data_IF_026368009705
#
_entry.id   IF_026368009705
#
_cell.length_a   1.000
_cell.length_b   1.000
_cell.length_c   1.000
_cell.angle_alpha   90.00
_cell.angle_beta   90.00
_cell.angle_gamma   90.00
#
_symmetry.space_group_name_H-M   'P 1'
#
loop_
_entity.id
_entity.type
_entity.pdbx_description
1 polymer ?
#
# COMPACT_ATOMS: atom_id res chain seq x y z
N UNK A 1 -6.05 38.89 8.71
CA UNK A 1 -5.42 38.13 10.33
C UNK A 1 -6.00 37.36 10.74
N UNK A 2 -5.41 35.96 11.03
CA UNK A 2 -5.70 34.70 12.08
C UNK A 2 -5.23 34.56 13.72
N UNK A 3 -5.84 35.16 14.44
CA UNK A 3 -5.12 35.15 15.56
C UNK A 3 -5.46 33.99 16.15
N UNK A 4 -4.47 32.35 16.91
CA UNK A 4 -4.50 31.50 17.37
C UNK A 4 -3.97 31.05 18.92
N UNK A 5 -4.12 32.34 19.36
CA UNK A 5 -3.89 32.59 20.51
C UNK A 5 -2.69 31.30 20.98
N UNK A 6 -2.34 30.54 22.49
CA UNK A 6 -1.84 30.06 22.60
C UNK A 6 -1.27 28.25 21.62
N UNK A 7 -1.90 28.67 20.56
CA UNK A 7 -1.93 26.94 20.15
C UNK A 7 -0.66 27.43 19.13
N UNK A 8 -0.48 25.83 18.68
CA UNK A 8 0.98 25.68 18.17
C UNK A 8 0.29 25.48 16.76
N UNK A 9 0.96 26.47 15.51
CA UNK A 9 0.76 26.13 14.13
C UNK A 9 1.87 25.53 13.70
N UNK A 10 1.58 24.82 12.80
CA UNK A 10 2.59 23.28 12.57
C UNK A 10 2.44 23.31 10.85
N UNK A 11 3.28 22.58 10.14
CA UNK A 11 2.69 21.82 9.14
C UNK A 11 1.80 20.63 9.12
N UNK A 12 0.82 20.91 8.39
CA UNK A 12 -0.05 19.88 8.12
C UNK A 12 0.59 18.32 7.92
N UNK A 13 0.27 17.59 8.57
CA UNK A 13 0.63 16.25 8.44
C UNK A 13 0.56 15.55 7.33
N UNK A 14 1.05 14.38 7.29
CA UNK A 14 1.17 13.28 5.83
C UNK A 14 0.69 12.29 6.30
N UNK A 15 -0.46 11.71 6.12
CA UNK A 15 -0.56 9.66 5.48
C UNK A 15 0.07 9.66 5.14
N UNK A 16 0.94 8.82 4.77
CA UNK A 16 1.25 7.85 3.81
C UNK A 16 0.45 6.24 3.23
N UNK A 17 -0.08 6.03 4.24
CA UNK A 17 -0.32 4.88 4.45
C UNK A 17 -2.19 4.58 4.48
N UNK A 18 -3.46 5.15 4.11
CA UNK A 18 -4.52 5.29 3.59
C UNK A 18 -5.00 4.27 2.82
N UNK A 19 -6.35 3.50 3.21
CA UNK A 19 -7.28 2.83 2.47
C UNK A 19 -8.76 3.12 2.17
N UNK A 20 -8.63 3.97 0.93
CA UNK A 20 -9.95 4.92 0.58
C UNK A 20 -11.15 4.06 0.18
N UNK A 21 -10.47 3.17 -1.00
CA UNK A 21 -11.62 1.73 -1.36
C UNK A 21 -12.14 2.19 -2.49
N UNK A 22 -12.56 3.72 -2.89
CA UNK A 22 -13.03 4.17 -3.59
C UNK A 22 -11.83 4.15 -5.14
N UNK A 23 -12.96 3.47 -6.43
CA UNK A 23 -13.90 3.11 -6.65
C UNK A 23 -14.61 1.66 -5.97
N UNK A 24 -15.50 1.45 -6.01
CA UNK A 24 -15.46 -0.20 -6.24
C UNK A 24 -16.08 -0.53 -4.70
N UNK A 25 -15.36 -0.30 -3.65
CA UNK A 25 -15.56 -0.74 -2.40
C UNK A 25 -15.78 0.88 -1.65
N UNK A 26 -16.27 1.60 -2.32
CA UNK A 26 -16.66 2.98 -1.90
C UNK A 26 -17.49 3.01 -0.49
N UNK A 27 -18.25 2.43 0.07
CA UNK A 27 -19.19 2.02 1.18
C UNK A 27 -17.97 1.86 2.43
N UNK A 28 -16.99 1.17 2.02
CA UNK A 28 -15.75 0.77 3.38
C UNK A 28 -15.74 2.26 3.91
N UNK A 29 -15.43 3.66 2.87
CA UNK A 29 -14.85 4.51 3.22
C UNK A 29 -15.16 5.62 2.30
N UNK A 30 -14.86 5.85 1.09
CA UNK A 30 -14.56 6.57 0.17
C UNK A 30 -14.21 8.28 0.52
N UNK A 31 -13.93 8.32 -0.81
CA UNK A 31 -12.84 9.96 -0.47
C UNK A 31 -13.55 10.74 0.02
N UNK A 32 -14.87 11.27 0.12
CA UNK A 32 -15.22 12.13 0.84
C UNK A 32 -15.56 12.41 2.42
N UNK A 33 -15.38 11.18 2.87
CA UNK A 33 -15.66 10.88 4.37
C UNK A 33 -14.12 11.03 4.84
N UNK A 34 -12.56 9.60 3.95
CA UNK A 34 -11.72 10.09 4.09
C UNK A 34 -10.88 11.42 4.25
N UNK A 35 -11.33 12.39 3.54
CA UNK A 35 -10.23 13.64 3.54
C UNK A 35 -10.87 14.25 4.21
N UNK A 36 -12.32 14.39 4.89
CA UNK A 36 -12.48 15.29 5.67
C UNK A 36 -12.40 14.76 7.04
N UNK A 37 -12.14 13.47 7.59
CA UNK A 37 -11.29 12.88 8.89
C UNK A 37 -9.90 13.43 8.66
N UNK A 38 -9.33 13.16 7.37
CA UNK A 38 -8.09 13.71 7.49
C UNK A 38 -7.79 15.34 7.94
N UNK A 39 -8.94 16.13 7.53
CA UNK A 39 -9.16 17.90 7.64
C UNK A 39 -8.90 17.41 8.90
N UNK A 40 -9.99 16.72 9.90
CA UNK A 40 -10.27 17.18 11.02
C UNK A 40 -9.01 16.62 12.15
N UNK A 41 -8.48 15.60 11.50
CA UNK A 41 -7.42 15.06 12.33
C UNK A 41 -5.77 15.83 11.91
N UNK A 42 -6.19 17.14 11.44
CA UNK A 42 -5.11 18.11 11.06
C UNK A 42 -3.51 17.28 9.89
N UNK A 43 -4.48 16.32 9.57
CA UNK A 43 -3.72 15.53 8.11
C UNK A 43 -4.32 16.83 6.84
N UNK A 44 -3.21 17.03 6.19
CA UNK A 44 -3.21 18.10 5.07
C UNK A 44 -2.89 16.88 3.65
N UNK A 45 -1.99 16.04 3.95
CA UNK A 45 -2.13 15.55 2.59
C UNK A 45 -2.24 13.46 2.74
N UNK A 46 -2.86 12.86 2.26
CA UNK A 46 -3.11 11.39 2.18
C UNK A 46 -2.71 11.17 1.12
N UNK A 47 -1.83 9.83 1.37
CA UNK A 47 -1.31 8.93 0.10
C UNK A 47 -2.49 7.45 0.14
N UNK A 48 -3.18 7.42 -0.95
CA UNK A 48 -4.48 6.15 -0.90
C UNK A 48 -3.57 5.12 -1.32
N UNK A 49 -3.78 3.90 -1.04
CA UNK A 49 -3.10 2.46 -1.40
C UNK A 49 -3.78 2.04 -2.40
N UNK A 50 -2.78 1.06 -3.27
CA UNK A 50 -3.86 0.85 -4.42
C UNK A 50 -4.46 -1.10 -3.92
N UNK A 51 -4.58 -0.72 -3.20
CA UNK A 51 -5.63 -2.50 -3.08
C UNK A 51 -7.03 -1.73 -2.50
N UNK A 52 -7.78 -2.89 -2.49
CA UNK A 52 -9.38 -2.71 -1.69
C UNK A 52 -10.13 -1.95 -2.72
N UNK A 53 -10.29 -1.06 -3.47
CA UNK A 53 -10.66 -0.36 -4.50
C UNK A 53 -10.49 -1.11 -5.47
N UNK A 54 -12.02 -1.10 -6.37
CA UNK A 54 -11.83 -2.27 -7.75
C UNK A 54 -12.25 -1.22 -8.67
N UNK A 55 -11.26 -1.35 -9.66
CA UNK A 55 -10.36 -2.29 -9.67
C UNK A 55 -9.06 -1.83 -8.83
N UNK A 56 -8.39 -2.33 -8.81
CA UNK A 56 -7.01 -1.69 -7.89
C UNK A 56 -6.02 -1.47 -8.73
N UNK A 57 -5.32 -0.66 -8.23
CA UNK A 57 -4.54 0.80 -8.92
C UNK A 57 -3.06 -0.34 -9.45
N UNK A 58 -3.29 -0.90 -10.36
CA UNK A 58 -1.91 -1.61 -10.86
C UNK A 58 -2.07 -1.77 -12.78
N UNK A 59 -2.63 -0.60 -13.26
CA UNK A 59 -2.43 -0.26 -14.13
C UNK A 59 -2.73 1.57 -14.45
N UNK A 60 -2.10 1.82 -15.78
CA UNK A 60 -2.51 3.33 -15.79
C UNK A 60 -3.99 3.86 -16.30
N UNK A 61 -4.68 2.54 -16.07
CA UNK A 61 -6.06 2.90 -16.75
C UNK A 61 -6.39 2.90 -15.21
N UNK A 62 -6.45 1.85 -14.67
CA UNK A 62 -7.17 2.28 -13.01
C UNK A 62 -6.57 3.27 -12.07
N UNK A 63 -5.34 3.99 -12.30
CA UNK A 63 -5.18 5.30 -11.51
C UNK A 63 -5.66 6.22 -12.24
N UNK A 64 -6.26 6.21 -13.43
CA UNK A 64 -6.80 7.02 -14.08
C UNK A 64 -8.56 6.83 -13.44
N UNK A 65 -8.54 6.19 -13.11
CA UNK A 65 -10.61 6.01 -13.16
C UNK A 65 -10.35 6.02 -11.54
N UNK A 66 -9.49 5.76 -10.67
CA UNK A 66 -9.16 6.12 -9.26
C UNK A 66 -8.81 7.94 -9.20
N UNK A 67 -8.29 8.60 -9.87
CA UNK A 67 -7.94 10.08 -10.25
C UNK A 67 -9.35 10.32 -10.29
N UNK A 68 -10.10 10.21 -11.19
CA UNK A 68 -11.36 10.60 -11.56
C UNK A 68 -12.44 10.30 -10.63
N UNK A 69 -12.25 8.80 -9.67
CA UNK A 69 -13.21 9.19 -8.83
C UNK A 69 -13.24 10.39 -7.48
N UNK A 70 -11.83 10.70 -7.16
CA UNK A 70 -11.83 11.48 -6.54
C UNK A 70 -11.88 12.92 -6.95
N UNK A 71 -12.40 13.14 -7.74
CA UNK A 71 -12.96 14.50 -8.62
C UNK A 71 -13.80 15.04 -7.86
N UNK A 72 -13.66 16.31 -7.05
CA UNK A 72 -14.69 17.38 -6.73
C UNK A 72 -15.16 16.39 -4.94
N UNK A 73 -14.54 15.64 -4.39
CA UNK A 73 -14.85 14.61 -3.35
C UNK A 73 -14.11 14.91 -2.14
N UNK A 74 -12.32 15.59 -2.50
CA UNK A 74 -11.75 15.91 -1.66
C UNK A 74 -11.24 17.05 -0.72
N UNK A 75 -11.14 17.06 0.18
CA UNK A 75 -10.75 18.33 1.37
C UNK A 75 -9.80 18.58 1.71
N UNK A 76 -8.42 17.64 1.45
CA UNK A 76 -7.00 17.30 1.74
C UNK A 76 -6.39 17.06 0.39
N UNK A 77 -5.15 17.48 -0.04
CA UNK A 77 -4.49 16.94 -0.73
C UNK A 77 -4.55 15.22 -1.09
N UNK A 78 -4.70 14.79 -2.22
CA UNK A 78 -4.36 13.05 -2.24
C UNK A 78 -3.62 12.74 -3.04
N UNK A 79 -2.79 11.91 -2.50
CA UNK A 79 -1.92 10.91 -3.49
C UNK A 79 -1.96 9.85 -3.75
N UNK A 80 -1.76 9.11 -4.69
CA UNK A 80 -1.23 7.61 -5.03
C UNK A 80 -0.75 7.12 -5.23
N UNK A 81 -0.65 5.85 -4.35
CA UNK A 81 0.38 4.36 -4.91
C UNK A 81 -0.38 3.95 -5.64
N UNK A 82 0.92 3.05 -6.38
CA UNK A 82 0.79 2.34 -7.99
C UNK A 82 0.91 0.91 -6.68
N UNK A 83 0.13 -0.11 -7.59
CA UNK A 83 0.71 -1.62 -6.85
C UNK A 83 1.23 -2.43 -7.75
N UNK A 84 2.01 -3.54 -7.31
CA UNK A 84 2.94 -4.36 -8.02
C UNK A 84 2.33 -5.69 -7.77
N UNK A 85 1.59 -6.39 -8.60
CA UNK A 85 0.93 -7.32 -8.82
C UNK A 85 1.87 -8.29 -10.17
N UNK A 86 1.12 -9.76 -9.83
CA UNK A 86 1.92 -10.38 -10.67
C UNK A 86 1.37 -10.45 -12.09
N UNK A 87 2.72 -10.32 -13.40
CA UNK A 87 2.45 -9.54 -14.47
C UNK A 87 2.09 -8.10 -14.95
N UNK A 88 1.97 -7.17 -13.79
CA UNK A 88 1.80 -5.93 -14.48
C UNK A 88 2.85 -4.85 -14.44
N UNK A 89 4.25 -5.46 -14.08
CA UNK A 89 5.61 -5.00 -14.48
C UNK A 89 5.79 -4.07 -15.47
N UNK A 90 5.07 -4.23 -16.73
CA UNK A 90 5.02 -2.96 -17.71
C UNK A 90 4.21 -1.78 -17.73
N UNK A 91 3.52 -2.17 -16.85
CA UNK A 91 2.84 -0.94 -16.46
C UNK A 91 3.41 0.00 -15.53
N UNK A 92 4.83 -0.03 -14.76
CA UNK A 92 4.84 0.45 -13.89
C UNK A 92 5.79 2.20 -14.35
N UNK A 93 6.46 2.01 -15.52
CA UNK A 93 7.20 3.50 -15.56
C UNK A 93 5.93 4.05 -15.77
N UNK A 94 4.72 3.91 -16.49
CA UNK A 94 4.24 5.08 -17.05
C UNK A 94 3.05 4.87 -15.81
N UNK A 95 3.06 4.84 -14.43
CA UNK A 95 2.40 5.04 -13.66
C UNK A 95 3.52 5.89 -13.08
N UNK A 96 4.56 5.72 -13.63
CA UNK A 96 5.72 6.48 -12.59
C UNK A 96 5.81 8.12 -13.36
N UNK A 97 5.65 7.89 -14.24
CA UNK A 97 5.36 9.50 -15.15
C UNK A 97 3.88 10.11 -15.05
N UNK A 98 3.11 9.24 -14.80
CA UNK A 98 1.75 10.16 -14.62
C UNK A 98 1.83 10.59 -12.75
N UNK A 99 2.64 10.24 -11.68
CA UNK A 99 3.29 10.64 -10.49
C UNK A 99 2.24 10.04 -9.32
N UNK A 100 2.71 8.62 -9.31
CA UNK A 100 2.39 7.54 -8.51
C UNK A 100 3.30 8.13 -7.59
N UNK A 101 3.35 8.33 -6.02
CA UNK A 101 4.49 8.20 -5.15
C UNK A 101 5.36 6.97 -4.96
N UNK A 102 5.11 6.21 -6.14
CA UNK A 102 5.82 4.69 -5.43
C UNK A 102 4.59 3.60 -5.88
N UNK A 103 5.51 2.53 -5.15
CA UNK A 103 4.31 1.19 -5.22
C UNK A 103 3.97 0.61 -4.41
N UNK A 104 3.05 -0.01 -3.91
CA UNK A 104 2.87 -1.30 -2.97
C UNK A 104 2.63 -2.39 -3.33
N UNK A 105 3.45 -3.40 -2.67
CA UNK A 105 3.51 -4.71 -2.78
C UNK A 105 3.14 -5.68 -1.87
N UNK A 106 2.66 -6.82 -2.16
CA UNK A 106 2.32 -7.84 -0.93
C UNK A 106 3.25 -9.31 -0.77
N UNK A 107 3.95 -9.66 0.35
CA UNK A 107 4.56 -10.99 -0.11
C UNK A 107 3.65 -11.98 0.68
N UNK A 108 2.81 -11.75 1.24
CA UNK A 108 1.69 -13.15 1.19
C UNK A 108 0.14 -13.07 0.99
N UNK A 109 -0.92 -13.35 0.74
CA UNK A 109 -2.09 -12.74 0.60
C UNK A 109 -2.76 -12.01 1.00
N UNK A 110 -3.14 -11.17 0.18
CA UNK A 110 -3.82 -9.57 0.91
C UNK A 110 -4.84 -9.72 1.34
N UNK A 111 -5.79 -10.63 1.74
CA UNK A 111 -7.05 -10.88 1.61
C UNK A 111 -8.29 -10.22 0.76
N UNK A 112 -7.54 -10.13 -0.65
CA UNK A 112 -8.58 -9.65 -1.43
C UNK A 112 -7.90 -10.30 -2.80
N UNK A 113 -8.65 -11.27 -3.74
CA UNK A 113 -8.41 -11.95 -4.67
C UNK A 113 -8.01 -11.02 -6.17
N UNK A 114 -8.48 -9.81 -6.11
CA UNK A 114 -8.45 -8.09 -7.36
C UNK A 114 -6.98 -8.01 -6.94
N UNK A 115 -6.36 -8.30 -6.13
CA UNK A 115 -4.38 -8.06 -5.38
C UNK A 115 -3.79 -9.19 -5.17
N UNK A 116 -3.10 -9.79 -5.98
CA UNK A 116 -2.08 -10.73 -6.12
C UNK A 116 -0.83 -10.35 -5.26
N UNK A 117 -0.69 -11.38 -4.39
CA UNK A 117 0.67 -11.54 -3.54
C UNK A 117 1.98 -11.82 -4.97
N UNK A 118 3.01 -11.25 -4.91
CA UNK A 118 4.41 -11.03 -5.18
C UNK A 118 4.89 -12.67 -5.30
N UNK A 119 5.67 -12.83 -5.83
CA UNK A 119 6.93 -14.31 -5.79
C UNK A 119 8.01 -13.11 -6.00
N UNK A 120 9.38 -13.79 -5.56
CA UNK A 120 10.40 -13.28 -5.64
C UNK A 120 10.77 -13.26 -6.99
N UNK A 121 10.44 -13.85 -7.96
CA UNK A 121 10.50 -13.58 -9.44
C UNK A 121 9.61 -12.77 -9.85
N UNK A 122 8.77 -12.61 -9.40
CA UNK A 122 8.13 -10.62 -10.23
C UNK A 122 8.21 -9.89 -9.46
N UNK A 123 8.94 -9.85 -7.72
CA UNK A 123 9.95 -8.46 -7.79
C UNK A 123 10.79 -8.22 -8.19
N UNK A 124 12.10 -9.18 -9.12
CA UNK A 124 12.95 -9.09 -9.56
C UNK A 124 13.00 -8.57 -10.92
N UNK A 125 11.51 -9.04 -11.46
CA UNK A 125 10.95 -8.21 -12.95
C UNK A 125 10.53 -6.81 -12.32
N UNK A 126 10.17 -6.37 -11.54
CA UNK A 126 9.18 -5.09 -11.04
C UNK A 126 10.34 -4.21 -10.86
N UNK A 127 11.72 -4.80 -9.94
CA UNK A 127 12.66 -4.18 -9.24
C UNK A 127 13.40 -2.88 -10.30
N UNK A 128 13.41 -4.35 -11.86
CA UNK A 128 14.52 -4.05 -13.08
C UNK A 128 13.64 -3.03 -13.39
N UNK A 129 12.30 -3.00 -13.21
CA UNK A 129 11.44 -1.80 -14.22
C UNK A 129 11.90 -1.05 -13.53
N UNK A 130 12.01 -0.33 -12.54
CA UNK A 130 11.56 0.53 -11.33
C UNK A 130 13.29 1.45 -11.32
N UNK A 131 14.56 0.14 -11.39
CA UNK A 131 16.09 0.94 -11.59
C UNK A 131 15.91 2.14 -12.05
N UNK A 132 16.86 3.28 -11.62
CA UNK A 132 17.32 4.70 -12.17
C UNK A 132 15.74 5.77 -12.58
N UNK A 133 14.87 5.10 -12.05
CA UNK A 133 13.34 6.08 -12.30
C UNK A 133 13.41 6.72 -10.80
N UNK A 134 14.05 6.59 -9.90
CA UNK A 134 14.02 6.99 -8.56
C UNK A 134 12.48 6.76 -7.97
N UNK A 135 12.00 5.78 -7.87
CA UNK A 135 10.70 5.52 -7.31
C UNK A 135 10.68 4.90 -6.42
N UNK A 136 10.37 3.93 -5.40
CA UNK A 136 9.78 3.62 -4.19
C UNK A 136 8.86 2.08 -4.53
N UNK A 137 9.68 1.33 -4.13
CA UNK A 137 8.83 0.45 -3.53
C UNK A 137 8.51 0.08 -2.46
N UNK A 138 7.15 -0.23 -1.34
CA UNK A 138 6.90 -0.66 -0.34
C UNK A 138 6.21 -1.85 -0.07
N UNK A 139 6.62 -2.46 0.74
CA UNK A 139 5.80 -4.24 1.11
C UNK A 139 5.30 -4.31 2.36
N UNK A 140 4.16 -5.17 2.21
CA UNK A 140 3.72 -5.94 3.17
C UNK A 140 4.97 -6.85 3.45
N UNK A 141 5.43 -6.82 4.20
CA UNK A 141 6.32 -7.84 4.88
C UNK A 141 6.06 -9.12 5.73
N UNK A 142 5.68 -10.11 5.26
CA UNK A 142 4.89 -11.20 5.34
C UNK A 142 4.97 -12.67 4.69
N UNK A 143 5.84 -13.55 5.09
CA UNK A 143 6.29 -14.65 3.74
C UNK A 143 5.61 -15.98 4.72
N UNK A 144 5.26 -16.46 4.11
CA UNK A 144 5.18 -18.31 4.46
C UNK A 144 6.37 -18.74 5.27
N UNK A 145 6.77 -19.04 5.93
CA UNK A 145 7.40 -19.51 6.73
C UNK A 145 7.44 -21.54 6.57
N UNK A 146 8.63 -21.98 5.67
CA UNK A 146 8.82 -23.33 5.91
C UNK A 146 8.65 -23.79 7.22
N UNK A 147 7.51 -24.97 7.27
CA UNK A 147 7.31 -25.59 8.58
C UNK A 147 6.22 -24.98 9.85
N UNK A 148 6.07 -23.50 9.14
CA UNK A 148 4.92 -23.16 9.67
C UNK A 148 3.81 -23.90 8.96
N UNK A 149 3.25 -24.96 9.52
CA UNK A 149 1.92 -25.29 8.82
C UNK A 149 0.82 -24.89 9.34
N UNK A 150 0.01 -24.57 8.64
CA UNK A 150 -1.57 -24.78 9.23
C UNK A 150 -1.96 -25.25 10.48
N UNK A 151 -1.34 -26.41 10.53
CA UNK A 151 -1.89 -26.86 11.23
C UNK A 151 -1.76 -26.71 12.68
N UNK A 152 -2.36 -25.29 13.27
CA UNK A 152 -2.61 -25.21 14.31
C UNK A 152 -3.44 -26.65 14.74
N UNK A 153 -3.09 -27.09 15.87
CA UNK A 153 -3.91 -28.33 16.53
C UNK A 153 -5.43 -28.09 16.84
N UNK A 154 -6.31 -28.20 16.31
CA UNK A 154 -7.90 -27.87 17.10
C UNK A 154 -7.80 -26.65 17.80
N UNK A 155 -7.11 -25.21 17.53
CA UNK A 155 -7.18 -24.58 18.27
C UNK A 155 -8.36 -23.44 17.52
N UNK A 156 -9.31 -23.09 19.52
CA UNK A 156 -10.28 -21.89 18.79
C UNK A 156 -10.21 -20.87 17.74
N UNK A 157 -10.04 -20.55 16.58
CA UNK A 157 -10.10 -19.30 15.62
C UNK A 157 -10.69 -18.09 16.03
N UNK A 158 -11.76 -18.18 17.74
CA UNK A 158 -12.04 -16.74 17.94
C UNK A 158 -10.82 -16.16 18.84
N UNK A 159 -10.30 -17.07 19.35
CA UNK A 159 -9.05 -16.58 20.46
C UNK A 159 -7.88 -16.23 19.76
N UNK A 160 -7.64 -14.65 20.42
CA UNK A 160 -7.11 -13.74 19.67
C UNK A 160 -5.20 -14.28 19.57
N UNK A 161 -5.00 -15.19 20.22
CA UNK A 161 -4.08 -15.63 20.62
C UNK A 161 -3.82 -16.63 19.69
N UNK A 162 -5.24 -17.21 18.76
CA UNK A 162 -4.91 -18.05 17.57
C UNK A 162 -4.26 -17.20 16.46
N UNK A 163 -4.91 -15.83 16.44
CA UNK A 163 -4.51 -14.87 15.47
C UNK A 163 -2.59 -14.64 15.63
N UNK A 164 -2.36 -14.04 16.38
CA UNK A 164 -1.06 -13.93 17.12
C UNK A 164 -0.16 -15.21 16.40
N UNK A 165 -0.30 -16.63 16.55
CA UNK A 165 0.09 -17.68 16.67
C UNK A 165 0.01 -17.98 15.13
N UNK A 166 -1.08 -17.65 13.96
CA UNK A 166 -0.80 -17.98 12.37
C UNK A 166 -0.16 -16.78 11.96
N UNK A 167 0.57 -15.72 12.66
CA UNK A 167 1.49 -14.93 11.71
C UNK A 167 2.74 -14.89 13.21
N UNK A 168 3.25 -15.74 13.11
CA UNK A 168 4.20 -15.58 14.11
C UNK A 168 5.53 -14.24 13.46
N UNK A 169 6.01 -13.65 14.41
CA UNK A 169 6.82 -12.63 14.09
C UNK A 169 8.55 -13.06 12.95
N UNK A 170 8.43 -14.50 12.90
CA UNK A 170 9.30 -15.16 12.37
C UNK A 170 9.12 -14.75 10.70
N UNK A 171 7.69 -14.50 10.06
CA UNK A 171 7.34 -14.51 8.89
C UNK A 171 7.25 -12.97 8.68
N UNK A 172 7.63 -12.11 9.22
CA UNK A 172 8.11 -10.80 9.05
C UNK A 172 9.74 -10.66 9.22
N UNK A 173 10.19 -11.03 10.10
CA UNK A 173 11.80 -11.40 9.78
C UNK A 173 12.31 -11.71 8.69
N UNK A 174 11.52 -12.93 8.28
CA UNK A 174 12.32 -13.36 6.94
C UNK A 174 11.81 -12.43 5.96
N UNK A 175 10.59 -11.94 5.13
CA UNK A 175 10.50 -11.36 4.83
C UNK A 175 11.61 -9.65 4.65
N UNK A 176 11.76 -9.15 5.95
CA UNK A 176 12.37 -7.99 5.69
C UNK A 176 13.82 -8.24 5.22
N UNK A 177 14.18 -9.87 5.66
CA UNK A 177 15.47 -10.20 5.09
C UNK A 177 15.74 -10.42 3.60
N UNK A 178 14.84 -10.89 3.11
CA UNK A 178 14.34 -10.82 1.47
C UNK A 178 14.60 -9.60 1.08
N UNK A 179 13.60 -8.54 1.65
CA UNK A 179 13.69 -6.87 0.77
C UNK A 179 15.05 -6.25 1.26
N UNK A 180 15.45 -7.16 2.75
CA UNK A 180 17.30 -6.15 2.35
C UNK A 180 18.50 -7.06 1.83
N UNK A 181 18.23 -7.80 0.61
CA UNK A 181 19.15 -8.35 -0.33
C UNK A 181 18.49 -7.89 -1.35
N UNK A 182 17.00 -7.38 -1.67
CA UNK A 182 16.94 -6.83 -2.93
C UNK A 182 16.88 -5.72 -2.76
N UNK A 183 16.91 -4.82 -2.01
CA UNK A 183 17.41 -3.65 -2.01
C UNK A 183 19.03 -3.17 -1.78
N UNK A 184 20.33 -4.52 -1.71
CA UNK A 184 21.18 -4.13 -1.92
C UNK A 184 21.78 -4.60 -3.44
N UNK A 185 20.45 -5.76 -3.96
CA UNK A 185 20.93 -6.11 -5.45
C UNK A 185 20.38 -4.77 -6.58
N UNK A 186 19.34 -3.97 -6.04
CA UNK A 186 18.86 -2.97 -7.05
C UNK A 186 18.70 -1.78 -6.42
N UNK A 187 19.25 -0.61 -7.92
CA UNK A 187 18.88 0.52 -7.16
C UNK A 187 17.28 1.32 -7.35
N UNK A 188 16.66 0.72 -6.13
CA UNK A 188 15.19 1.19 -6.11
C UNK A 188 15.32 1.04 -4.69
N UNK A 189 14.90 2.30 -4.00
CA UNK A 189 14.14 2.63 -2.65
C UNK A 189 13.55 1.55 -1.70
N UNK A 190 13.60 0.80 -1.20
CA UNK A 190 12.18 -0.04 -0.17
C UNK A 190 12.21 0.81 1.00
N UNK A 191 10.61 0.85 1.33
CA UNK A 191 9.78 0.93 2.37
C UNK A 191 9.12 -0.37 3.10
#
# INVERSE_FOLDING_TARGET
>A
MYDFGDLVVMPGLIDSHVHINEPGRTEWEGFYTATKAAAAGGFTTICDMPLNSIPPTTTMANLRTKVNAARGKIFVDVAFWGGVVPGNADELREMIYAGVVGFKCFLCPSGVDEFGHVSESDLHVALRKMEGTGSVLAFHAEVECKGHQDHTPDVNPKKYQTFLQSRPDQMEAEAIDLVAKLSQQYDVPCH
#
